data_IF_943421465516
#
_entry.id   IF_943421465516
#
_cell.length_a   1.000
_cell.length_b   1.000
_cell.length_c   1.000
_cell.angle_alpha   90.00
_cell.angle_beta   90.00
_cell.angle_gamma   90.00
#
_symmetry.space_group_name_H-M   'P 1'
#
loop_
_entity.id
_entity.type
_entity.pdbx_description
1 polymer ?
#
# COMPACT_ATOMS: atom_id res chain seq x y z
N UNK A 1 -4.55 -15.57 -6.85
CA UNK A 1 -4.21 -14.41 -6.38
C UNK A 1 -2.77 -14.82 -5.75
N UNK A 2 -1.71 -13.77 -5.50
CA UNK A 2 -0.52 -13.78 -4.84
C UNK A 2 -0.17 -12.49 -4.76
N UNK A 3 0.64 -12.28 -3.12
CA UNK A 3 1.71 -10.85 -3.27
C UNK A 3 2.84 -11.55 -3.45
N UNK A 4 3.75 -10.96 -4.55
CA UNK A 4 5.13 -11.02 -4.63
C UNK A 4 6.18 -10.08 -4.57
N UNK A 5 7.42 -10.66 -4.11
CA UNK A 5 8.51 -9.53 -4.41
C UNK A 5 8.51 -8.81 -5.83
N UNK A 6 8.98 -7.87 -5.51
CA UNK A 6 9.20 -6.83 -6.48
C UNK A 6 10.70 -7.25 -7.85
N UNK A 7 9.88 -7.22 -8.77
CA UNK A 7 11.34 -8.07 -9.48
C UNK A 7 11.69 -6.62 -11.33
N UNK A 8 12.87 -7.20 -11.52
CA UNK A 8 13.44 -6.20 -12.32
C UNK A 8 12.41 -5.93 -13.61
N UNK A 9 11.45 -6.95 -14.17
CA UNK A 9 10.49 -6.92 -15.26
C UNK A 9 9.24 -6.04 -14.76
N UNK A 10 9.09 -6.00 -13.51
CA UNK A 10 8.16 -4.75 -13.06
C UNK A 10 8.03 -3.41 -13.28
N UNK A 11 9.57 -2.73 -13.90
CA UNK A 11 9.69 -1.11 -13.82
C UNK A 11 8.77 -0.86 -14.68
N UNK A 12 8.39 -1.70 -15.56
CA UNK A 12 7.55 -0.24 -16.82
C UNK A 12 6.05 -0.37 -15.86
N UNK A 13 5.45 -1.12 -14.98
CA UNK A 13 4.26 -1.31 -14.54
C UNK A 13 4.61 0.33 -12.99
N UNK A 14 5.76 0.17 -12.50
CA UNK A 14 6.04 1.53 -11.83
C UNK A 14 5.85 2.36 -12.26
N UNK A 15 6.88 2.77 -13.17
CA UNK A 15 6.98 3.49 -14.61
C UNK A 15 5.72 4.67 -14.62
N UNK A 16 4.63 3.67 -15.20
CA UNK A 16 3.35 4.02 -15.23
C UNK A 16 2.99 4.39 -14.34
N UNK A 17 2.67 3.82 -12.89
CA UNK A 17 1.76 4.11 -11.69
C UNK A 17 2.45 5.38 -11.15
N UNK A 18 3.69 5.40 -10.65
CA UNK A 18 4.32 6.62 -9.97
C UNK A 18 4.48 7.83 -10.69
N UNK A 19 4.28 7.97 -11.82
CA UNK A 19 4.29 8.53 -13.07
C UNK A 19 2.34 8.86 -13.25
N UNK A 20 1.68 8.23 -12.80
CA UNK A 20 0.05 8.90 -12.66
C UNK A 20 -0.29 10.19 -11.95
N UNK A 21 -0.65 10.74 -12.39
CA UNK A 21 -0.57 12.58 -11.97
C UNK A 21 -2.07 12.03 -10.61
N UNK A 22 -2.98 11.05 -11.34
CA UNK A 22 -4.28 10.93 -10.25
C UNK A 22 -4.07 10.23 -9.35
N UNK A 23 -2.69 9.97 -9.03
CA UNK A 23 -2.38 8.95 -7.99
C UNK A 23 -1.34 9.99 -6.80
N UNK A 24 -0.93 11.39 -7.61
CA UNK A 24 -0.30 12.08 -6.65
C UNK A 24 -1.38 12.53 -5.55
N UNK A 25 -2.41 13.03 -6.23
CA UNK A 25 -3.21 13.51 -5.10
C UNK A 25 -3.19 12.79 -3.59
N UNK A 26 -3.47 11.85 -4.21
CA UNK A 26 -3.41 10.79 -2.62
C UNK A 26 -2.31 10.34 -2.10
N UNK A 27 -1.36 10.30 -2.87
CA UNK A 27 0.28 9.99 -2.19
C UNK A 27 1.05 11.27 -1.67
N UNK A 28 1.66 11.21 -1.15
CA UNK A 28 2.67 12.33 -0.30
C UNK A 28 3.71 12.96 -1.33
N UNK A 29 3.78 12.21 -2.88
CA UNK A 29 4.53 12.67 -3.97
C UNK A 29 4.18 13.26 -4.81
N UNK A 30 4.89 14.41 -4.80
CA UNK A 30 4.67 15.08 -6.08
C UNK A 30 5.93 15.29 -7.68
N UNK A 31 6.59 14.71 -7.24
CA UNK A 31 8.01 14.23 -8.27
C UNK A 31 7.79 13.40 -9.61
N UNK A 32 7.81 13.62 -10.82
CA UNK A 32 8.01 12.17 -11.87
C UNK A 32 9.26 11.70 -11.47
N UNK A 33 8.97 10.38 -11.15
CA UNK A 33 10.31 9.66 -11.12
C UNK A 33 10.61 9.39 -12.51
N UNK A 34 12.26 9.45 -12.68
CA UNK A 34 12.74 8.50 -13.85
C UNK A 34 12.70 6.84 -14.05
N UNK A 35 12.79 6.31 -15.17
CA UNK A 35 13.06 4.39 -15.12
C UNK A 35 14.56 4.65 -14.49
N UNK A 36 15.33 5.59 -14.39
CA UNK A 36 16.69 4.88 -13.76
C UNK A 36 16.26 5.08 -12.25
N UNK A 37 15.84 6.34 -11.87
CA UNK A 37 14.87 6.06 -10.05
C UNK A 37 14.41 5.06 -9.73
N UNK A 38 13.61 4.69 -10.64
CA UNK A 38 12.67 2.85 -10.48
C UNK A 38 13.95 2.14 -10.68
N UNK A 39 14.67 2.01 -11.63
CA UNK A 39 15.75 0.79 -11.69
C UNK A 39 16.96 0.67 -10.26
N UNK A 40 16.89 1.97 -10.09
CA UNK A 40 17.88 1.90 -9.22
C UNK A 40 16.98 1.54 -7.50
N UNK A 41 16.47 1.68 -7.25
CA UNK A 41 15.35 1.65 -6.21
C UNK A 41 15.25 0.09 -6.55
N UNK A 42 14.73 -0.35 -7.26
CA UNK A 42 14.61 -2.02 -7.43
C UNK A 42 15.65 -3.08 -7.22
N UNK A 43 16.51 -2.59 -7.71
CA UNK A 43 18.14 -3.10 -7.07
C UNK A 43 18.73 -2.79 -6.05
N UNK A 44 17.99 -2.14 -5.39
CA UNK A 44 18.37 -2.16 -3.78
C UNK A 44 17.60 -2.50 -2.97
N UNK A 45 16.04 -2.55 -2.98
CA UNK A 45 15.26 -3.30 -2.56
C UNK A 45 15.85 -4.92 -2.37
N UNK A 46 15.80 -5.11 -1.17
CA UNK A 46 15.81 -6.37 -0.29
C UNK A 46 15.05 -7.29 -0.11
N UNK A 47 14.12 -7.23 -0.29
CA UNK A 47 12.69 -7.58 0.21
C UNK A 47 12.09 -8.04 1.80
N UNK A 48 13.30 -7.50 2.48
CA UNK A 48 13.13 -8.04 3.77
C UNK A 48 13.20 -6.40 4.72
N UNK A 49 11.84 -6.10 5.08
CA UNK A 49 11.17 -4.90 5.86
C UNK A 49 12.02 -4.42 7.00
N UNK A 50 12.38 -5.01 7.51
CA UNK A 50 13.77 -4.83 9.00
C UNK A 50 14.68 -4.71 8.46
N UNK A 51 15.01 -4.44 7.07
CA UNK A 51 16.42 -4.05 6.72
C UNK A 51 16.20 -2.77 5.79
N UNK A 52 14.89 -2.68 4.88
CA UNK A 52 15.15 -1.76 3.95
C UNK A 52 13.71 -0.76 4.79
N UNK A 53 13.36 -1.11 5.46
CA UNK A 53 12.16 -0.09 6.72
C UNK A 53 10.89 0.05 5.85
N UNK A 54 11.02 -1.23 4.59
CA UNK A 54 9.67 -0.80 3.78
C UNK A 54 9.06 -2.09 2.84
N UNK A 55 8.83 -2.27 2.64
CA UNK A 55 8.23 -3.05 1.90
C UNK A 55 7.02 -3.63 0.35
N UNK A 56 7.72 -3.25 -0.53
CA UNK A 56 6.44 -3.64 -2.08
C UNK A 56 6.15 -4.52 -2.20
N UNK A 57 5.37 -5.26 -2.47
CA UNK A 57 4.71 -6.37 -2.96
C UNK A 57 3.69 -6.39 -3.85
N UNK A 58 3.81 -6.77 -5.28
CA UNK A 58 3.17 -6.71 -6.36
C UNK A 58 1.71 -7.46 -6.44
N UNK A 59 0.45 -7.47 -6.49
CA UNK A 59 -0.75 -7.99 -6.73
C UNK A 59 -0.31 -8.96 -7.88
N UNK A 60 -0.20 -10.09 -7.81
CA UNK A 60 -0.14 -11.26 -9.21
C UNK A 60 -1.47 -11.97 -9.85
N UNK A 61 -2.12 -12.23 -10.57
CA UNK A 61 -3.29 -12.74 -10.88
C UNK A 61 -2.76 -13.89 -11.66
N UNK A 62 -2.55 -15.10 -12.13
CA UNK A 62 -2.18 -16.24 -13.22
C UNK A 62 -1.33 -15.46 -14.07
N UNK A 63 -0.59 -14.65 -13.16
CA UNK A 63 0.22 -14.14 -14.34
C UNK A 63 0.04 -12.60 -14.95
N UNK A 64 -0.60 -12.38 -13.91
CA UNK A 64 -1.30 -10.62 -14.86
C UNK A 64 -0.96 -9.92 -13.12
N UNK A 65 -0.19 -8.87 -13.67
CA UNK A 65 0.28 -7.79 -12.55
C UNK A 65 -0.92 -6.72 -12.94
N UNK A 66 -1.66 -6.99 -11.48
CA UNK A 66 -2.78 -6.13 -10.93
C UNK A 66 -2.70 -5.05 -10.49
N UNK A 67 -1.29 -4.10 -9.81
CA UNK A 67 -0.75 -3.36 -8.79
C UNK A 67 -0.24 -3.67 -7.58
N UNK A 68 0.30 -3.18 -6.57
CA UNK A 68 1.34 -3.00 -5.76
C UNK A 68 0.53 -2.55 -4.16
N UNK A 69 1.13 -3.62 -3.40
CA UNK A 69 0.82 -3.87 -1.95
C UNK A 69 1.84 -2.71 -1.04
N UNK A 70 2.41 -1.62 -0.39
CA UNK A 70 3.20 -1.15 0.58
C UNK A 70 2.81 -1.69 1.59
N UNK A 71 4.22 -1.97 2.27
CA UNK A 71 4.22 -1.78 4.16
C UNK A 71 5.42 -0.82 4.03
N UNK A 72 5.11 0.29 4.91
CA UNK A 72 5.80 1.79 5.07
C UNK A 72 5.90 2.01 6.63
N UNK A 73 6.27 2.83 6.54
CA UNK A 73 6.88 3.86 8.37
C UNK A 73 6.97 2.45 9.54
N UNK A 74 7.77 1.57 9.01
CA UNK A 74 7.95 0.59 9.80
C UNK A 74 8.37 0.34 11.21
N UNK A 75 7.61 0.50 12.32
CA UNK A 75 8.36 0.26 13.38
C UNK A 75 8.53 -0.58 14.36
N UNK A 76 9.93 -1.78 13.94
CA UNK A 76 9.99 -3.01 14.23
C UNK A 76 9.65 -3.19 16.20
N UNK A 77 9.97 -1.77 16.80
CA UNK A 77 9.94 -1.36 18.39
C UNK A 77 8.20 -1.75 18.49
N UNK A 78 7.40 -0.78 18.05
CA UNK A 78 5.67 -1.65 18.52
C UNK A 78 5.18 -2.16 17.61
N UNK A 79 6.29 -2.71 16.54
CA UNK A 79 5.46 -4.29 15.23
C UNK A 79 4.61 -3.28 14.73
N UNK A 80 4.42 -2.30 14.26
CA UNK A 80 3.27 -2.03 13.63
C UNK A 80 3.92 -1.03 11.91
N UNK A 81 2.89 -1.12 11.27
CA UNK A 81 3.24 -0.34 9.88
C UNK A 81 2.25 -0.08 9.07
N UNK A 82 2.06 1.42 8.05
CA UNK A 82 1.50 1.40 7.39
C UNK A 82 1.49 1.27 6.11
N UNK A 83 -0.35 1.06 5.73
CA UNK A 83 -0.64 0.30 4.53
C UNK A 83 -0.59 1.00 3.07
N UNK A 84 -0.01 0.80 2.16
CA UNK A 84 -0.32 1.84 0.78
C UNK A 84 -0.55 0.47 0.18
N UNK A 85 -1.66 1.25 -0.92
CA UNK A 85 -2.38 -0.20 -1.71
C UNK A 85 -2.27 0.52 -3.56
N UNK A 86 -2.29 0.44 -4.14
CA UNK A 86 -2.49 0.63 -5.62
C UNK A 86 -3.17 -0.73 -6.40
N UNK A 87 -4.50 -0.37 -6.82
CA UNK A 87 -5.06 -0.85 -8.38
C UNK A 87 -4.56 -0.20 -9.36
N UNK A 88 -4.38 -1.02 -10.19
CA UNK A 88 -4.31 -0.25 -11.46
C UNK A 88 -6.17 -0.29 -12.42
N UNK A 89 -6.30 0.75 -12.76
CA UNK A 89 -7.37 0.87 -13.39
C UNK A 89 -8.28 0.18 -14.11
N UNK A 90 -7.95 -0.79 -14.44
CA UNK A 90 -8.72 -1.57 -15.41
C UNK A 90 -8.96 -2.79 -14.72
N UNK A 91 -8.39 -2.83 -13.26
CA UNK A 91 -8.84 -4.27 -12.39
C UNK A 91 -10.01 -3.76 -11.36
N UNK A 92 -10.10 -1.65 -11.14
CA UNK A 92 -11.00 -2.05 -10.08
C UNK A 92 -12.12 -2.38 -9.84
N UNK A 93 -12.90 -2.20 -9.07
CA UNK A 93 -14.27 -2.43 -8.80
C UNK A 93 -14.73 -4.10 -9.08
N UNK A 94 -13.42 -4.94 -8.79
CA UNK A 94 -13.51 -6.18 -8.88
C UNK A 94 -12.90 -6.91 -7.88
N UNK A 95 -13.21 -6.74 -6.65
CA UNK A 95 -12.89 -6.88 -5.55
C UNK A 95 -11.02 -7.72 -4.88
N UNK A 96 -10.56 -6.82 -6.25
CA UNK A 96 -8.94 -7.18 -6.06
C UNK A 96 -8.15 -6.70 -4.79
N UNK A 97 -8.88 -5.31 -4.69
CA UNK A 97 -7.44 -4.71 -3.35
C UNK A 97 -8.48 -5.77 -2.22
N UNK A 98 -10.07 -5.52 -2.17
CA UNK A 98 -10.43 -6.67 -0.95
C UNK A 98 -9.26 -8.20 -0.56
N UNK A 99 -9.41 -8.79 -1.72
CA UNK A 99 -8.62 -9.99 -2.27
C UNK A 99 -6.95 -10.04 -1.20
N UNK A 100 -6.23 -8.60 -2.07
CA UNK A 100 -4.89 -8.03 -1.48
C UNK A 100 -4.27 -8.05 -0.17
N UNK A 101 -5.74 -7.26 0.15
CA UNK A 101 -5.76 -6.68 1.75
C UNK A 101 -5.54 -7.76 2.35
N UNK A 102 -6.47 -9.12 2.49
CA UNK A 102 -6.04 -10.26 2.99
C UNK A 102 -4.85 -11.25 3.33
N UNK A 103 -4.81 -10.85 2.04
CA UNK A 103 -2.93 -11.71 1.78
C UNK A 103 -1.99 -10.83 2.30
N UNK A 104 -2.15 -9.49 2.74
CA UNK A 104 -1.60 -8.72 2.93
C UNK A 104 -1.20 -8.77 4.86
N UNK A 105 -2.68 -8.55 4.85
CA UNK A 105 -2.75 -8.80 6.45
C UNK A 105 -2.26 -10.12 7.35
N UNK A 106 -2.48 -11.29 6.19
CA UNK A 106 -2.25 -12.80 6.97
C UNK A 106 -0.72 -12.44 6.65
N UNK A 107 -0.03 -12.14 5.55
CA UNK A 107 1.39 -11.94 5.78
C UNK A 107 1.87 -10.71 6.97
N UNK A 108 1.23 -10.19 6.89
CA UNK A 108 1.84 -8.97 7.99
C UNK A 108 1.89 -9.58 9.22
N UNK A 109 0.65 -10.31 9.80
CA UNK A 109 0.14 -10.52 11.41
C UNK A 109 1.00 -11.86 11.69
N UNK A 110 1.07 -13.12 10.49
CA UNK A 110 1.26 -14.23 10.77
C UNK A 110 2.45 -14.53 10.99
N UNK A 111 3.28 -13.89 9.59
CA UNK A 111 4.37 -13.94 8.91
C UNK A 111 6.01 -13.10 10.00
N UNK A 112 5.14 -11.75 9.85
CA UNK A 112 5.88 -10.27 10.16
C UNK A 112 5.18 -9.91 11.91
N UNK A 113 4.74 -10.72 12.23
CA UNK A 113 4.00 -10.97 13.71
C UNK A 113 4.08 -9.49 14.21
N UNK A 114 3.71 -8.74 13.02
CA UNK A 114 3.04 -7.15 13.37
C UNK A 114 2.06 -7.08 14.42
N UNK A 115 1.18 -6.59 14.87
CA UNK A 115 0.51 -5.99 16.54
C UNK A 115 -0.66 -4.73 15.74
N UNK A 116 -0.05 -4.23 14.71
CA UNK A 116 -1.16 -3.20 14.30
C UNK A 116 -0.58 -2.67 12.58
N UNK A 117 -1.84 -2.58 11.80
CA UNK A 117 -1.91 -2.51 10.64
C UNK A 117 -2.39 -0.82 10.54
N UNK A 118 -1.95 0.15 9.88
CA UNK A 118 -3.10 1.13 9.60
C UNK A 118 -2.87 2.01 8.15
N UNK A 119 -4.41 2.72 8.05
CA UNK A 119 -3.91 3.51 6.56
C UNK A 119 -4.40 4.73 6.81
N UNK A 120 -4.04 5.57 6.44
CA UNK A 120 -4.27 6.97 6.09
C UNK A 120 -4.91 7.36 5.03
N UNK A 121 -6.44 7.83 4.95
CA UNK A 121 -7.66 7.56 3.64
C UNK A 121 -7.65 9.22 3.79
N UNK A 122 -7.41 9.77 2.59
CA UNK A 122 -8.31 11.29 2.15
C UNK A 122 -10.06 10.76 2.68
N UNK A 123 -10.77 11.66 3.38
CA UNK A 123 -12.03 11.60 3.55
C UNK A 123 -12.61 11.96 2.15
N UNK A 124 -12.21 12.34 1.45
CA UNK A 124 -13.16 11.71 0.15
C UNK A 124 -12.59 10.55 -0.45
N UNK A 125 -11.61 10.08 -0.24
CA UNK A 125 -11.55 8.63 -0.89
C UNK A 125 -12.76 7.59 -0.44
N UNK A 126 -13.66 7.75 -0.84
CA UNK A 126 -14.87 6.94 -0.14
C UNK A 126 -15.04 5.54 -0.67
N UNK A 127 -14.28 4.82 -1.81
CA UNK A 127 -13.95 3.90 -2.24
C UNK A 127 -12.92 3.30 -1.14
N UNK A 128 -11.98 3.36 -1.17
CA UNK A 128 -10.53 2.84 0.21
C UNK A 128 -11.13 3.11 1.42
N UNK A 129 -12.06 4.34 1.80
CA UNK A 129 -12.57 4.18 3.07
C UNK A 129 -13.76 2.91 3.37
N UNK A 130 -14.30 2.66 2.57
CA UNK A 130 -15.14 1.17 2.18
C UNK A 130 -14.82 0.06 2.20
N UNK A 131 -13.62 -0.10 1.37
CA UNK A 131 -13.02 -1.33 1.14
C UNK A 131 -12.45 -1.38 3.28
N UNK A 132 -11.88 -0.55 3.67
CA UNK A 132 -10.81 -0.96 5.16
C UNK A 132 -12.51 -1.08 6.26
N UNK A 133 -13.28 -0.18 5.98
CA UNK A 133 -14.28 -0.28 7.00
C UNK A 133 -14.99 -1.69 6.52
N UNK A 134 -14.92 -2.50 5.59
CA UNK A 134 -15.80 -3.79 5.18
C UNK A 134 -14.28 -4.90 5.87
N UNK A 135 -13.21 -4.45 5.86
CA UNK A 135 -12.16 -5.50 6.26
C UNK A 135 -12.07 -5.56 7.16
N UNK A 136 -12.82 -4.68 8.79
CA UNK A 136 -13.05 -4.59 10.08
C UNK A 136 -11.84 -3.29 10.37
N UNK A 137 -11.50 -3.06 9.78
CA UNK A 137 -10.79 -1.79 10.41
C UNK A 137 -11.70 -0.57 11.31
N UNK A 138 -10.91 0.03 12.36
CA UNK A 138 -11.76 1.00 13.19
C UNK A 138 -11.25 2.33 12.96
N UNK A 139 -12.07 3.46 12.23
CA UNK A 139 -11.58 4.77 11.94
C UNK A 139 -11.67 5.60 13.11
N UNK A 140 -10.22 6.40 13.02
CA UNK A 140 -10.56 7.64 13.73
C UNK A 140 -10.76 8.60 13.94
N UNK A 141 -11.42 9.33 14.19
CA UNK A 141 -11.67 10.79 14.28
C UNK A 141 -11.33 11.82 13.15
N UNK A 142 -11.42 12.16 12.16
CA UNK A 142 -10.78 13.41 11.15
C UNK A 142 -9.99 14.25 11.67
N UNK A 143 -8.32 13.94 11.06
CA UNK A 143 -7.53 14.84 10.68
C UNK A 143 -7.42 15.77 9.74
N UNK A 144 -7.92 17.36 10.89
CA UNK A 144 -8.20 17.95 9.60
C UNK A 144 -6.85 18.70 8.91
N UNK A 145 -7.12 19.63 7.74
CA UNK A 145 -5.67 19.60 6.98
C UNK A 145 -4.62 19.00 6.81
N UNK A 146 -5.23 17.11 6.70
CA UNK A 146 -4.15 16.44 6.43
C UNK A 146 -3.60 16.54 5.06
N UNK A 147 -4.06 16.64 4.13
CA UNK A 147 -3.98 17.00 2.74
C UNK A 147 -3.70 18.21 2.23
N UNK A 148 -3.10 18.95 1.09
CA UNK A 148 -3.48 20.07 0.59
C UNK A 148 -5.45 20.29 0.63
N UNK A 149 -5.75 19.39 -0.14
CA UNK A 149 -7.29 19.56 -0.43
C UNK A 149 -8.36 19.01 0.65
N UNK A 150 -8.21 17.58 1.44
CA UNK A 150 -8.68 17.39 2.30
C UNK A 150 -8.56 16.97 3.63
N UNK A 151 -9.54 16.47 4.55
CA UNK A 151 -9.33 15.70 5.83
C UNK A 151 -8.48 14.65 5.33
N UNK A 152 -7.88 13.53 6.97
CA UNK A 152 -8.04 12.56 6.17
C UNK A 152 -8.24 11.47 7.62
N UNK A 153 -8.43 10.69 7.39
CA UNK A 153 -9.07 9.46 8.55
C UNK A 153 -7.43 8.24 8.64
N UNK A 154 -7.33 8.15 9.83
CA UNK A 154 -6.67 6.98 9.76
C UNK A 154 -6.90 5.74 10.23
N UNK A 155 -6.97 4.27 9.51
CA UNK A 155 -8.03 3.03 9.46
C UNK A 155 -6.57 2.63 10.29
N UNK A 156 -7.50 1.88 11.49
CA UNK A 156 -6.27 0.77 12.08
C UNK A 156 -7.22 -0.36 12.33
N UNK A 157 -6.46 -1.30 12.55
CA UNK A 157 -6.55 -3.33 12.26
C UNK A 157 -5.65 -3.29 13.71
N UNK A 158 -5.59 -3.98 14.23
CA UNK A 158 -4.64 -4.80 15.53
C UNK A 158 -5.30 -6.73 15.39
N UNK A 159 -3.93 -6.98 15.61
CA UNK A 159 -3.98 -8.61 15.66
C UNK A 159 -4.41 -8.76 16.71
N UNK A 160 -5.23 -9.27 17.42
CA UNK A 160 -5.66 -9.66 18.87
C UNK A 160 -4.83 -9.10 20.22
N UNK A 161 -5.51 -8.13 20.32
CA UNK A 161 -5.20 -7.88 21.75
C UNK A 161 -6.07 -7.96 22.88
#
# INVERSE_FOLDING_TARGET
MRLRKLEPYDLPFLYQWENDAAMWVDADTHNPLSQQDLRDYIESTTGDIYKDGQLRLIIEHEGVTMGCMDLFDFDPRNRKAAIGMYIAPEYRHQGIGAKALVLLEQYAFEYLQLRMLYAIIATTNEPCSRLYAHAGYESSSPLKAWTLEAAAVVWIKTNGI
#
